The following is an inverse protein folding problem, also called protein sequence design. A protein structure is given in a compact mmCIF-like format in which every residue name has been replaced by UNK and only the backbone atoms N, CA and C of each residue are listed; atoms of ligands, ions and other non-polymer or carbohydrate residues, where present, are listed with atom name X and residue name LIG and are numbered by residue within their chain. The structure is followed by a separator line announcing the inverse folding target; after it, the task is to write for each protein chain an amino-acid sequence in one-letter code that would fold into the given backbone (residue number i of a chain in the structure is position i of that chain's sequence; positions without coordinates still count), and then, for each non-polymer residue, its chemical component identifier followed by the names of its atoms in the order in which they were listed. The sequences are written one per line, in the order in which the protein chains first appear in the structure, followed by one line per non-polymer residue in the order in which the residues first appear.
data_IF_752419662470
#
_entry.id   IF_752419662470
#
_cell.length_a   1.000
_cell.length_b   1.000
_cell.length_c   1.000
_cell.angle_alpha   90.00
_cell.angle_beta   90.00
_cell.angle_gamma   90.00
#
_symmetry.space_group_name_H-M   'P 1'
#
loop_
_entity.id
_entity.type
_entity.pdbx_description
1 polymer ?
#
# COMPACT_ATOMS: atom_id res chain seq x y z
N UNK A 1 41.20 -54.45 21.63
CA UNK A 1 40.69 -53.53 21.04
C UNK A 1 39.85 -52.34 21.54
N UNK A 2 40.16 -51.00 21.13
CA UNK A 2 39.61 -49.98 21.63
C UNK A 2 38.77 -49.56 20.56
N UNK A 3 37.22 -48.94 20.84
CA UNK A 3 36.56 -48.27 19.81
C UNK A 3 37.36 -46.61 20.08
N UNK A 4 37.14 -45.96 18.66
CA UNK A 4 37.57 -44.73 18.80
C UNK A 4 35.92 -44.57 18.01
N UNK A 5 35.56 -43.36 19.38
CA UNK A 5 34.08 -42.59 19.34
C UNK A 5 34.61 -41.61 18.30
N UNK A 6 34.12 -41.22 16.77
CA UNK A 6 33.77 -40.02 16.28
C UNK A 6 32.97 -39.25 16.86
N UNK A 7 32.82 -38.30 17.41
CA UNK A 7 31.88 -37.18 17.94
C UNK A 7 31.75 -36.13 16.27
N UNK A 8 30.25 -36.91 15.52
CA UNK A 8 30.43 -35.84 14.53
C UNK A 8 29.40 -34.57 15.72
N UNK A 9 29.98 -33.06 15.20
CA UNK A 9 29.42 -31.84 15.27
C UNK A 9 28.01 -31.54 14.64
N UNK A 10 27.04 -31.89 14.64
CA UNK A 10 25.86 -31.15 13.86
C UNK A 10 25.67 -29.64 13.92
N UNK A 11 25.92 -28.66 13.50
CA UNK A 11 26.08 -27.57 13.70
C UNK A 11 24.45 -27.43 12.88
N UNK A 12 23.34 -26.97 13.86
CA UNK A 12 22.25 -26.32 13.48
C UNK A 12 21.90 -25.13 13.35
N UNK A 13 21.82 -24.38 11.99
CA UNK A 13 21.77 -23.84 10.97
C UNK A 13 20.60 -22.99 11.88
N UNK A 14 20.64 -21.89 12.66
CA UNK A 14 19.27 -21.13 12.78
C UNK A 14 18.74 -20.38 11.81
N UNK A 15 17.38 -21.16 10.99
CA UNK A 15 17.22 -20.49 10.26
C UNK A 15 16.78 -18.93 10.76
N UNK A 16 17.09 -17.66 11.03
CA UNK A 16 16.11 -16.52 11.66
C UNK A 16 14.91 -16.47 10.77
N UNK A 17 13.29 -16.55 11.21
CA UNK A 17 12.57 -15.70 10.71
C UNK A 17 12.31 -14.44 10.67
N UNK A 18 12.90 -13.88 9.83
CA UNK A 18 12.31 -12.53 10.32
C UNK A 18 10.97 -12.29 9.95
N UNK A 19 10.62 -12.33 11.34
CA UNK A 19 9.24 -11.30 11.33
C UNK A 19 8.56 -9.91 10.71
N UNK A 20 8.12 -10.20 9.88
CA UNK A 20 7.52 -9.06 8.89
C UNK A 20 6.76 -8.30 9.86
N UNK A 21 7.07 -7.40 10.91
CA UNK A 21 6.31 -6.60 11.67
C UNK A 21 5.67 -5.47 10.88
N UNK A 22 6.02 -5.00 10.23
CA UNK A 22 6.07 -3.88 9.34
C UNK A 22 5.59 -3.94 8.03
N UNK A 23 5.61 -2.90 7.22
CA UNK A 23 4.87 -3.03 5.74
C UNK A 23 6.14 -2.83 4.56
N UNK A 24 5.51 -4.01 3.38
CA UNK A 24 6.43 -3.96 2.51
C UNK A 24 5.81 -4.14 0.92
N UNK A 25 6.56 -3.67 -0.24
CA UNK A 25 6.04 -3.73 -1.14
C UNK A 25 6.09 -5.42 -1.85
N UNK A 26 4.60 -6.05 -2.28
CA UNK A 26 4.31 -7.49 -2.74
C UNK A 26 4.60 -7.51 -4.47
N UNK A 27 4.38 -6.41 -4.84
CA UNK A 27 3.74 -6.41 -6.03
C UNK A 27 3.66 -4.96 -7.31
N UNK A 28 5.28 -4.30 -7.69
CA UNK A 28 6.30 -5.50 -8.08
C UNK A 28 7.01 -5.83 -6.80
N UNK A 29 7.47 -7.12 -6.94
CA UNK A 29 8.61 -7.46 -5.55
C UNK A 29 9.78 -6.77 -5.70
N UNK A 30 10.57 -6.09 -4.24
CA UNK A 30 11.35 -5.40 -4.34
C UNK A 30 12.62 -5.93 -4.05
N UNK A 31 13.96 -5.29 -4.03
CA UNK A 31 14.61 -5.91 -4.03
C UNK A 31 15.33 -5.58 -2.59
N UNK A 32 14.83 -6.06 -1.17
CA UNK A 32 15.47 -5.37 -0.23
C UNK A 32 17.07 -5.37 0.06
N UNK A 33 17.74 -4.64 0.46
CA UNK A 33 19.13 -4.81 1.25
C UNK A 33 18.83 -5.70 2.87
N UNK A 34 20.29 -6.45 2.64
CA UNK A 34 20.23 -6.64 4.32
C UNK A 34 20.90 -6.25 5.45
N UNK A 35 19.43 -5.66 6.06
CA UNK A 35 19.42 -5.29 7.38
C UNK A 35 18.29 -6.34 8.19
N UNK A 36 18.25 -5.93 9.87
CA UNK A 36 17.63 -6.45 10.81
C UNK A 36 16.31 -6.62 10.63
N UNK A 37 15.67 -5.43 9.75
CA UNK A 37 14.17 -6.03 9.72
C UNK A 37 13.76 -4.76 8.70
N UNK A 38 13.33 -5.16 7.47
CA UNK A 38 13.43 -4.38 6.06
C UNK A 38 12.29 -3.94 6.09
N UNK A 39 11.33 -4.40 6.85
CA UNK A 39 9.82 -3.86 6.58
C UNK A 39 9.53 -2.78 7.39
N UNK A 40 10.09 -2.37 8.49
CA UNK A 40 10.21 -0.91 9.07
C UNK A 40 9.98 -0.08 8.25
N UNK A 41 9.55 1.35 8.89
CA UNK A 41 10.17 2.62 8.15
C UNK A 41 10.87 3.27 7.80
N UNK A 42 11.39 4.08 6.78
CA UNK A 42 12.62 4.14 6.49
C UNK A 42 13.43 5.30 7.52
N UNK A 43 12.85 5.92 7.98
CA UNK A 43 12.41 7.04 9.06
C UNK A 43 11.38 8.07 9.28
N UNK A 44 12.15 9.14 10.51
CA UNK A 44 10.68 9.74 10.92
C UNK A 44 11.14 10.92 9.92
N UNK A 45 9.90 12.17 9.73
CA UNK A 45 10.21 13.55 9.64
C UNK A 45 8.55 14.15 10.83
N UNK A 46 9.52 15.33 11.40
CA UNK A 46 8.76 16.16 12.43
C UNK A 46 8.06 16.80 11.48
N UNK A 47 6.55 16.59 11.73
CA UNK A 47 5.25 17.46 11.54
C UNK A 47 5.15 18.51 11.69
N UNK A 48 6.11 19.07 12.74
CA UNK A 48 5.78 20.38 13.23
C UNK A 48 7.00 21.15 12.36
N UNK A 49 7.94 20.75 12.27
CA UNK A 49 9.12 20.96 11.48
C UNK A 49 8.68 21.36 10.33
N UNK A 50 7.98 19.84 9.33
CA UNK A 50 7.74 19.83 8.01
C UNK A 50 6.15 20.61 7.55
N UNK A 51 5.93 20.85 8.54
CA UNK A 51 4.45 21.76 7.88
C UNK A 51 4.07 22.70 9.64
N UNK A 52 4.86 23.52 9.95
CA UNK A 52 4.25 24.36 11.04
C UNK A 52 3.23 25.32 10.70
N UNK A 53 2.72 25.50 12.11
CA UNK A 53 0.87 25.95 11.96
C UNK A 53 0.67 26.29 10.13
N UNK A 54 0.00 25.21 9.71
CA UNK A 54 -0.57 24.88 8.53
C UNK A 54 -1.83 24.23 8.53
N UNK A 55 -2.31 25.11 10.22
CA UNK A 55 -3.91 24.57 10.74
C UNK A 55 -4.03 22.74 11.23
N UNK A 56 -3.16 22.55 11.46
CA UNK A 56 -2.84 21.30 12.12
C UNK A 56 -2.19 20.56 13.28
N UNK A 57 -3.22 19.94 14.51
CA UNK A 57 -2.63 19.51 15.45
C UNK A 57 -2.65 17.66 14.83
N UNK A 58 -0.95 17.21 15.63
CA UNK A 58 -0.68 15.98 14.87
C UNK A 58 -0.88 14.90 15.63
N UNK A 59 -1.17 15.07 16.83
CA UNK A 59 -1.08 13.73 18.04
C UNK A 59 -2.26 13.49 18.55
N UNK A 60 -3.23 13.32 17.76
CA UNK A 60 -4.94 12.92 17.65
C UNK A 60 -4.61 11.53 17.41
N UNK A 61 -6.19 11.28 17.25
CA UNK A 61 -6.56 9.81 16.69
C UNK A 61 -5.81 9.54 15.09
N UNK A 62 -5.49 8.83 14.04
CA UNK A 62 -5.57 8.50 13.00
C UNK A 62 -5.88 8.83 12.17
N UNK A 63 -7.03 9.32 12.08
CA UNK A 63 -7.96 10.30 11.01
C UNK A 63 -7.97 11.29 10.93
N UNK A 64 -8.19 11.64 12.18
CA UNK A 64 -7.98 13.58 12.61
C UNK A 64 -6.23 13.88 12.09
N UNK A 65 -5.47 12.77 12.62
CA UNK A 65 -4.04 13.58 12.09
C UNK A 65 -3.71 13.25 10.09
N UNK A 66 -4.46 12.21 9.60
CA UNK A 66 -4.85 12.46 8.32
C UNK A 66 -5.40 13.51 7.68
N UNK A 67 -6.31 13.80 8.14
CA UNK A 67 -7.63 15.16 7.62
C UNK A 67 -6.49 16.37 7.68
N UNK A 68 -6.00 16.91 9.03
CA UNK A 68 -4.88 17.63 9.71
C UNK A 68 -3.79 17.99 8.47
N UNK A 69 -3.32 16.88 8.17
CA UNK A 69 -2.28 16.41 7.14
C UNK A 69 -2.56 17.40 5.76
N UNK A 70 -3.67 16.53 5.36
CA UNK A 70 -4.51 17.05 4.03
C UNK A 70 -4.54 18.55 3.87
N UNK A 71 -5.25 18.71 4.77
CA UNK A 71 -5.71 20.11 5.01
C UNK A 71 -4.04 20.90 4.96
N UNK A 72 -3.18 20.80 5.41
CA UNK A 72 -1.82 21.36 6.11
C UNK A 72 -1.33 21.27 4.68
N UNK A 73 -1.05 20.40 3.97
CA UNK A 73 -0.55 19.85 2.68
C UNK A 73 -0.82 20.63 1.70
N UNK A 74 -2.61 20.68 1.41
CA UNK A 74 -2.69 21.85 0.48
C UNK A 74 -2.18 23.15 0.37
N UNK A 75 -1.82 23.47 1.53
CA UNK A 75 -1.43 24.74 1.67
C UNK A 75 -0.39 25.27 1.37
N UNK A 76 0.50 24.25 1.42
CA UNK A 76 1.76 23.96 1.70
C UNK A 76 2.50 24.11 0.47
N UNK A 77 3.89 24.11 0.13
CA UNK A 77 4.73 24.51 -0.41
C UNK A 77 5.27 23.09 -1.25
N UNK A 78 4.53 22.09 -0.82
CA UNK A 78 5.16 20.70 -1.55
C UNK A 78 4.08 20.37 -2.41
N UNK A 79 4.64 19.66 -3.50
CA UNK A 79 3.66 19.56 -4.73
C UNK A 79 3.46 17.94 -4.61
N UNK A 80 3.82 17.62 -3.32
CA UNK A 80 3.34 16.10 -4.11
C UNK A 80 4.30 15.06 -2.52
N UNK A 81 3.51 14.01 -2.37
CA UNK A 81 4.33 13.02 -0.83
C UNK A 81 5.76 12.71 -1.19
N UNK A 82 5.94 12.47 -1.70
CA UNK A 82 7.71 12.52 -2.49
C UNK A 82 8.34 13.82 -2.44
N UNK A 83 7.67 15.02 -2.85
CA UNK A 83 8.49 16.21 -2.55
C UNK A 83 8.65 16.73 -1.51
N UNK A 84 7.58 16.63 -0.35
CA UNK A 84 8.08 16.72 0.82
C UNK A 84 8.99 15.56 1.57
N UNK A 85 8.77 14.57 1.40
CA UNK A 85 9.99 13.04 2.30
C UNK A 85 11.20 14.19 1.44
N UNK A 86 11.42 14.33 0.40
CA UNK A 86 12.87 14.60 -0.25
C UNK A 86 12.93 15.96 0.86
N UNK A 87 12.49 16.97 0.66
CA UNK A 87 12.53 18.08 0.96
C UNK A 87 12.98 18.39 2.74
N UNK A 88 13.08 16.86 3.40
CA UNK A 88 12.59 17.25 4.88
C UNK A 88 13.81 16.51 5.14
N UNK A 89 14.73 16.05 4.58
CA UNK A 89 15.86 15.29 5.10
C UNK A 89 15.89 13.98 4.39
N UNK A 90 14.62 13.19 3.42
CA UNK A 90 15.13 12.27 2.68
C UNK A 90 15.34 11.15 3.49
N UNK A 91 14.86 10.90 4.74
CA UNK A 91 14.91 9.55 5.80
C UNK A 91 14.95 8.19 5.32
N UNK A 92 16.20 7.81 4.89
CA UNK A 92 16.54 6.40 4.21
C UNK A 92 16.76 6.41 2.93
N UNK A 93 17.37 8.47 3.01
CA UNK A 93 18.07 8.30 0.71
C UNK A 93 17.02 7.89 0.33
N UNK A 94 17.25 7.85 -0.92
CA UNK A 94 16.65 7.76 -2.35
C UNK A 94 15.10 6.90 -2.31
N UNK A 95 15.79 5.45 -1.93
CA UNK A 95 15.19 3.90 -2.11
C UNK A 95 14.99 3.51 -0.65
N UNK A 96 15.18 4.01 0.98
CA UNK A 96 14.78 3.37 1.65
C UNK A 96 15.90 1.73 2.02
N UNK A 97 15.26 1.19 2.47
CA UNK A 97 15.71 -0.26 2.82
C UNK A 97 15.92 -1.13 1.05
N UNK A 98 15.51 -0.16 -0.03
CA UNK A 98 15.89 -1.19 -1.22
C UNK A 98 16.84 -1.47 -2.00
N UNK A 99 17.36 -1.95 -2.59
CA UNK A 99 18.34 -1.64 -4.09
C UNK A 99 17.93 -1.37 -5.08
N UNK A 100 18.18 0.05 -5.70
CA UNK A 100 17.78 0.41 -7.02
C UNK A 100 18.18 -0.06 -8.18
N UNK A 101 19.10 -1.06 -7.76
CA UNK A 101 20.02 -1.42 -8.93
C UNK A 101 19.72 -3.49 -8.58
N UNK A 102 18.84 -3.81 -7.96
CA UNK A 102 18.10 -5.39 -7.56
C UNK A 102 17.72 -5.41 -8.62
N UNK A 103 17.02 -6.47 -8.73
CA UNK A 103 16.19 -7.53 -9.80
C UNK A 103 14.98 -6.60 -10.53
N UNK A 104 15.17 -6.79 -11.62
CA UNK A 104 14.30 -5.97 -12.12
C UNK A 104 12.84 -6.50 -12.19
N UNK A 105 11.72 -6.13 -12.20
CA UNK A 105 10.46 -6.21 -12.29
C UNK A 105 9.73 -6.24 -13.57
N UNK A 106 9.07 -6.98 -13.86
CA UNK A 106 7.88 -6.53 -15.03
C UNK A 106 7.17 -5.43 -14.27
N UNK A 107 6.27 -4.61 -14.79
CA UNK A 107 5.49 -3.11 -14.56
C UNK A 107 4.06 -3.96 -14.19
N UNK A 108 3.65 -4.20 -12.97
CA UNK A 108 2.08 -4.68 -12.68
C UNK A 108 1.18 -3.29 -13.44
N UNK A 109 -0.14 -3.81 -13.50
CA UNK A 109 -1.28 -2.80 -13.60
C UNK A 109 -2.17 -2.61 -12.21
N UNK A 110 -1.54 -3.42 -11.11
CA UNK A 110 -1.84 -3.01 -9.59
C UNK A 110 -0.65 -3.28 -8.89
N UNK A 111 -0.20 -1.98 -8.37
CA UNK A 111 1.01 -2.30 -7.17
C UNK A 111 0.47 -2.62 -5.99
N UNK A 112 0.69 -3.32 -5.29
CA UNK A 112 0.25 -4.61 -4.04
C UNK A 112 0.99 -3.72 -2.92
N UNK A 113 0.72 -3.80 -1.71
CA UNK A 113 1.14 -3.38 -0.61
C UNK A 113 0.88 -4.32 0.02
N UNK A 114 1.87 -4.81 1.23
CA UNK A 114 1.70 -5.78 2.24
C UNK A 114 2.22 -5.99 3.65
N UNK A 115 1.95 -6.00 4.71
CA UNK A 115 2.21 -6.17 6.14
C UNK A 115 2.36 -7.68 6.33
N UNK A 116 1.53 -8.42 6.03
CA UNK A 116 1.22 -9.72 6.25
C UNK A 116 0.88 -10.14 5.35
N UNK A 117 0.83 -11.99 5.34
CA UNK A 117 -0.36 -12.35 4.21
C UNK A 117 -1.89 -11.81 4.18
N UNK A 118 -2.17 -11.40 4.98
CA UNK A 118 -3.64 -11.11 6.00
C UNK A 118 -4.16 -9.42 6.00
N UNK A 119 -2.80 -8.73 6.27
CA UNK A 119 -2.81 -7.27 6.35
C UNK A 119 -2.13 -6.36 5.48
N UNK A 120 -2.60 -5.59 4.39
CA UNK A 120 -1.75 -4.59 3.88
C UNK A 120 -1.22 -3.42 4.74
N UNK A 121 -1.86 -2.39 4.76
CA UNK A 121 -1.90 -1.12 5.06
C UNK A 121 -2.31 -0.90 6.51
N UNK A 122 -1.64 -1.07 7.53
CA UNK A 122 -1.75 -1.00 9.35
C UNK A 122 -3.01 0.24 9.68
N UNK A 123 -4.15 0.12 9.94
CA UNK A 123 -5.65 0.89 10.54
C UNK A 123 -4.99 1.78 10.68
N UNK A 124 -4.02 1.45 12.01
CA UNK A 124 -3.94 2.76 13.06
C UNK A 124 -2.37 3.47 12.50
N UNK A 125 -2.25 3.49 11.24
CA UNK A 125 -0.95 4.42 10.72
C UNK A 125 -1.52 5.06 9.43
N UNK A 126 -3.22 5.75 9.81
CA UNK A 126 -3.42 6.28 8.48
C UNK A 126 -2.82 7.53 8.08
N UNK A 127 -2.83 7.48 6.47
CA UNK A 127 -2.21 8.66 5.93
C UNK A 127 -1.81 8.44 4.65
N UNK A 128 -1.29 9.70 3.52
CA UNK A 128 -1.00 9.66 2.17
C UNK A 128 -0.36 8.69 1.66
N UNK A 129 -0.38 8.25 0.60
CA UNK A 129 0.42 7.50 -0.11
C UNK A 129 0.41 7.38 -1.77
N UNK A 130 1.96 7.45 -2.40
CA UNK A 130 2.01 7.53 -3.62
C UNK A 130 3.15 6.87 -4.62
N UNK A 131 2.57 6.26 -5.57
CA UNK A 131 3.52 5.59 -6.49
C UNK A 131 3.46 6.43 -8.03
N UNK A 132 4.77 6.52 -8.04
CA UNK A 132 5.79 6.88 -9.52
C UNK A 132 6.63 5.82 -10.27
N UNK A 133 6.32 6.59 -11.47
CA UNK A 133 7.10 5.67 -12.52
C UNK A 133 8.52 6.61 -12.50
N UNK A 134 9.51 6.17 -12.56
CA UNK A 134 10.91 7.61 -12.65
C UNK A 134 10.14 8.88 -11.79
N UNK A 135 9.95 9.91 -13.07
CA UNK A 135 9.35 11.64 -12.25
C UNK A 135 7.80 11.61 -12.65
N UNK A 136 7.15 10.30 -12.69
CA UNK A 136 5.56 10.79 -13.23
C UNK A 136 5.30 9.73 -12.31
N UNK A 137 3.99 10.30 -11.10
CA UNK A 137 3.41 10.26 -10.53
C UNK A 137 2.02 9.43 -11.41
N UNK A 138 1.68 7.94 -10.77
CA UNK A 138 0.54 7.19 -11.58
C UNK A 138 -0.34 6.49 -10.46
N UNK A 139 -0.16 7.37 -9.43
CA UNK A 139 -0.54 6.87 -8.28
C UNK A 139 -0.76 7.23 -6.88
N UNK A 140 -2.01 8.42 -6.40
CA UNK A 140 -2.15 9.13 -5.12
C UNK A 140 -3.09 8.47 -4.75
N UNK A 141 -3.29 8.85 -3.34
CA UNK A 141 -4.60 9.05 -2.17
C UNK A 141 -3.96 9.35 -1.02
N UNK A 142 -4.70 10.12 -0.59
CA UNK A 142 -5.01 10.84 0.60
C UNK A 142 -4.70 10.15 2.07
N UNK A 143 -5.25 9.03 1.49
CA UNK A 143 -5.27 8.18 3.47
C UNK A 143 -5.27 6.62 2.50
N UNK A 144 -4.49 6.16 2.49
CA UNK A 144 -4.33 4.22 1.62
C UNK A 144 -4.77 3.31 2.32
N UNK A 145 -4.65 3.55 3.73
CA UNK A 145 -5.06 2.67 4.86
C UNK A 145 -6.65 3.07 5.11
N UNK A 146 -6.92 4.13 4.86
CA UNK A 146 -8.88 4.10 5.11
C UNK A 146 -8.80 3.58 3.72
N UNK A 147 -8.45 4.06 2.30
CA UNK A 147 -9.43 3.75 1.47
C UNK A 147 -8.93 2.93 0.81
N UNK A 148 -7.96 2.18 0.78
CA UNK A 148 -7.58 0.89 0.06
C UNK A 148 -6.85 -0.55 1.33
N UNK A 149 -7.72 -0.46 1.84
CA UNK A 149 -7.48 -1.89 3.08
C UNK A 149 -6.71 -3.19 2.35
N UNK A 150 -7.21 -2.96 1.11
CA UNK A 150 -6.65 -4.65 0.23
C UNK A 150 -5.05 -4.04 0.02
N UNK A 151 -4.32 -3.34 0.16
CA UNK A 151 -3.30 -2.49 -0.51
C UNK A 151 -2.81 -2.88 -1.66
N UNK A 152 -4.21 -2.33 -2.86
CA UNK A 152 -3.81 -2.71 -4.33
C UNK A 152 -4.22 -1.70 -4.71
N UNK A 153 -3.14 -0.82 -5.12
CA UNK A 153 -3.18 0.36 -5.85
C UNK A 153 -3.07 0.18 -6.96
N UNK A 154 -4.18 0.31 -8.23
CA UNK A 154 -4.52 0.18 -9.92
C UNK A 154 -3.54 1.37 -10.28
N UNK A 155 -2.40 1.18 -11.20
CA UNK A 155 -1.58 2.15 -11.94
C UNK A 155 -1.97 2.62 -13.45
N UNK A 156 -1.93 3.50 -14.02
CA UNK A 156 -2.05 4.08 -15.26
C UNK A 156 -0.73 3.07 -16.14
N UNK A 157 -0.77 1.99 -16.59
CA UNK A 157 0.83 1.75 -17.01
C UNK A 157 1.20 2.03 -18.14
N UNK A 158 0.37 3.48 -19.01
CA UNK A 158 0.63 4.01 -20.30
C UNK A 158 1.48 4.37 -19.52
N UNK A 159 1.59 5.64 -18.28
CA UNK A 159 2.25 6.71 -18.14
C UNK A 159 3.83 6.48 -17.63
N UNK A 160 3.83 4.82 -17.86
CA UNK A 160 5.07 4.38 -17.20
C UNK A 160 6.01 3.47 -18.39
N UNK A 161 5.39 4.26 -19.47
CA UNK A 161 6.47 3.59 -20.66
C UNK A 161 7.70 4.18 -20.55
N UNK A 162 8.77 2.84 -20.46
CA UNK A 162 9.88 3.44 -20.94
C UNK A 162 10.31 3.66 -19.51
N UNK A 163 10.14 3.67 -18.36
CA UNK A 163 10.34 3.70 -16.96
C UNK A 163 11.23 3.14 -16.38
N UNK A 164 12.04 3.43 -15.90
CA UNK A 164 13.59 2.14 -15.32
C UNK A 164 12.97 1.81 -14.35
N UNK A 165 12.55 2.75 -13.25
CA UNK A 165 12.35 2.53 -11.81
C UNK A 165 10.66 3.19 -11.20
N UNK A 166 9.86 2.09 -10.61
CA UNK A 166 9.15 1.92 -9.86
C UNK A 166 9.61 2.69 -8.05
N UNK A 167 9.03 3.69 -7.97
CA UNK A 167 8.86 4.12 -6.50
C UNK A 167 7.25 4.58 -5.80
N UNK A 168 7.38 3.83 -4.80
CA UNK A 168 6.73 3.93 -3.73
C UNK A 168 6.58 4.68 -2.37
N UNK A 169 6.13 5.23 -1.97
CA UNK A 169 6.34 6.38 -0.75
C UNK A 169 4.41 6.33 -0.33
N UNK A 170 5.06 6.49 1.46
CA UNK A 170 3.34 6.19 2.61
C UNK A 170 4.47 7.15 3.62
N UNK A 171 3.31 7.74 4.11
CA UNK A 171 3.51 8.66 5.24
C UNK A 171 2.52 7.80 6.47
N UNK A 172 2.85 7.63 7.29
CA UNK A 172 1.97 7.29 8.66
C UNK A 172 1.77 8.35 9.66
N UNK A 173 0.85 8.70 10.39
CA UNK A 173 0.71 9.94 10.41
C UNK A 173 0.13 9.77 12.01
N UNK A 174 0.09 8.43 12.62
CA UNK A 174 -0.62 8.33 14.29
C UNK A 174 0.22 9.10 15.00
N UNK A 175 1.31 9.86 14.97
CA UNK A 175 1.93 10.65 15.79
C UNK A 175 2.26 11.99 14.85
N UNK A 176 2.94 12.62 15.81
CA UNK A 176 4.24 14.49 15.45
C UNK A 176 5.05 13.45 14.38
N UNK A 177 5.48 12.64 14.77
CA UNK A 177 6.98 12.03 14.18
C UNK A 177 6.62 11.14 12.88
N UNK A 178 6.08 11.85 11.79
CA UNK A 178 5.70 10.84 10.64
C UNK A 178 6.45 9.39 10.40
N UNK A 179 6.33 8.82 10.01
CA UNK A 179 6.95 7.36 9.71
C UNK A 179 6.55 7.34 8.34
N UNK A 180 7.80 7.17 7.62
CA UNK A 180 8.33 7.53 6.13
C UNK A 180 8.34 6.17 5.96
N UNK A 181 7.73 5.12 5.15
CA UNK A 181 7.86 3.93 4.41
C UNK A 181 7.97 4.25 2.63
N UNK A 182 9.49 3.84 1.91
CA UNK A 182 9.33 3.74 1.02
C UNK A 182 10.34 2.97 0.14
N UNK A 183 9.98 2.76 -1.28
CA UNK A 183 10.92 2.07 -1.49
C UNK A 183 10.99 1.90 -3.17
N UNK A 184 12.09 1.33 -3.38
CA UNK A 184 12.16 1.24 -5.28
C UNK A 184 12.31 -0.23 -5.85
N UNK A 185 11.93 -0.52 -6.65
CA UNK A 185 11.58 -1.26 -7.74
C UNK A 185 12.52 -0.88 -9.24
N UNK A 186 13.33 -1.69 -9.32
CA UNK A 186 14.11 -1.75 -10.70
C UNK A 186 13.00 -2.29 -11.83
N UNK A 187 12.53 -1.37 -12.95
CA UNK A 187 11.49 -2.00 -13.72
C UNK A 187 12.61 -2.16 -15.14
N UNK A 188 12.09 -3.60 -15.87
CA UNK A 188 12.56 -4.33 -16.76
C UNK A 188 12.28 -2.99 -17.88
N UNK A 189 13.01 -1.70 -17.98
CA UNK A 189 12.90 -1.09 -18.92
C UNK A 189 12.32 -1.15 -20.22
N UNK A 190 11.03 0.01 -21.10
CA UNK A 190 10.53 -0.35 -22.19
C UNK A 190 11.33 -0.08 -23.30
N UNK A 191 11.03 -1.59 -24.00
CA UNK A 191 11.79 -0.96 -25.47
C UNK A 191 11.65 -3.22 -26.20
N UNK A 192 10.92 -3.63 -27.00
CA UNK A 192 11.32 -4.76 -27.66
C UNK A 192 10.76 -5.65 -26.62
N UNK A 193 10.43 -7.21 -27.80
CA UNK A 193 9.16 -7.53 -27.42
C UNK A 193 9.12 -8.44 -26.31
N UNK A 194 8.17 -8.85 -25.74
CA UNK A 194 7.98 -9.81 -24.76
C UNK A 194 9.08 -11.30 -25.08
N UNK A 195 9.72 -11.55 -24.05
CA UNK A 195 9.92 -13.40 -24.49
C UNK A 195 9.05 -14.20 -24.88
N UNK A 196 9.19 -14.91 -25.60
CA UNK A 196 8.17 -15.67 -25.81
C UNK A 196 7.74 -17.34 -24.89
N UNK A 197 6.45 -16.90 -24.01
CA UNK A 197 6.34 -17.66 -23.82
C UNK A 197 5.92 -19.19 -24.15
N UNK A 198 6.39 -20.03 -23.25
CA UNK A 198 6.28 -21.52 -23.68
C UNK A 198 5.18 -22.09 -24.55
N UNK A 199 5.36 -22.83 -25.26
CA UNK A 199 4.06 -23.48 -26.56
C UNK A 199 3.24 -23.64 -26.11
N UNK A 200 1.88 -22.91 -26.17
CA UNK A 200 0.81 -23.36 -25.20
C UNK A 200 -0.07 -23.92 -26.88
N UNK A 201 0.27 -25.42 -26.98
CA UNK A 201 -0.99 -25.98 -27.90
C UNK A 201 -2.31 -25.91 -27.81
N UNK A 202 -3.03 -24.95 -28.00
CA UNK A 202 -4.78 -25.32 -27.95
C UNK A 202 -5.17 -24.23 -29.34
N UNK A 203 -6.03 -24.88 -30.64
CA UNK A 203 -6.24 -23.83 -31.54
C UNK A 203 -7.42 -22.79 -30.86
N UNK A 204 -7.33 -21.88 -31.64
CA UNK A 204 -8.40 -21.02 -31.41
C UNK A 204 -9.91 -20.62 -32.73
N UNK A 205 -10.58 -20.79 -32.19
CA UNK A 205 -12.00 -19.99 -32.85
C UNK A 205 -13.57 -20.45 -31.81
N UNK A 206 -13.76 -18.55 -31.64
CA UNK A 206 -14.98 -18.30 -31.63
C UNK A 206 -14.94 -16.83 -31.46
N UNK A 207 -15.82 -15.82 -32.53
CA UNK A 207 -15.91 -14.39 -32.25
C UNK A 207 -16.75 -13.86 -30.59
N UNK A 208 -16.45 -12.77 -30.63
CA UNK A 208 -17.00 -11.78 -29.23
C UNK A 208 -18.50 -11.96 -29.37
N UNK A 209 -19.21 -12.10 -28.65
CA UNK A 209 -20.20 -11.38 -28.29
C UNK A 209 -20.54 -12.18 -26.75
N UNK A 210 -20.55 -11.23 -25.99
CA UNK A 210 -20.91 -11.45 -24.64
C UNK A 210 -21.18 -10.35 -23.87
N UNK A 211 -22.47 -10.32 -23.02
CA UNK A 211 -23.10 -9.55 -22.62
C UNK A 211 -22.12 -9.34 -20.93
N UNK A 212 -22.38 -8.02 -20.43
CA UNK A 212 -21.73 -6.94 -18.91
C UNK A 212 -22.03 -8.43 -17.61
N UNK A 213 -20.91 -8.27 -17.01
CA UNK A 213 -21.79 -9.04 -15.93
C UNK A 213 -22.28 -8.50 -14.91
N UNK A 214 -23.79 -9.43 -14.62
CA UNK A 214 -24.63 -9.18 -13.03
C UNK A 214 -23.78 -8.67 -11.93
N UNK A 215 -24.26 -7.68 -10.95
CA UNK A 215 -24.15 -7.69 -10.03
C UNK A 215 -24.08 -8.13 -9.36
N UNK A 216 -23.05 -8.48 -8.11
CA UNK A 216 -23.15 -9.78 -7.22
C UNK A 216 -24.53 -9.75 -6.63
N UNK A 217 -24.59 -10.97 -6.05
CA UNK A 217 -25.73 -11.15 -4.79
C UNK A 217 -26.08 -10.74 -3.80
N UNK A 218 -26.78 -10.09 -3.18
CA UNK A 218 -27.50 -9.51 -1.64
C UNK A 218 -27.66 -10.45 -0.70
N UNK A 219 -26.86 -10.54 -0.19
CA UNK A 219 -26.95 -11.74 1.39
C UNK A 219 -27.66 -11.76 2.01
N UNK A 220 -28.92 -12.89 2.07
CA UNK A 220 -30.10 -13.13 2.58
C UNK A 220 -30.62 -12.28 3.96
N UNK A 221 -30.18 -11.71 4.40
CA UNK A 221 -30.45 -11.21 5.98
C UNK A 221 -31.13 -9.77 6.19
N UNK A 222 -31.22 -8.84 5.01
CA UNK A 222 -31.73 -7.50 5.13
C UNK A 222 -30.80 -6.66 6.32
N UNK A 223 -29.45 -7.42 6.33
CA UNK A 223 -28.55 -6.49 7.42
C UNK A 223 -27.41 -6.34 6.61
N UNK A 224 -26.46 -5.21 6.77
CA UNK A 224 -24.99 -5.09 6.10
C UNK A 224 -24.30 -5.37 7.04
N UNK A 225 -23.66 -5.63 6.50
CA UNK A 225 -21.79 -6.14 6.62
C UNK A 225 -21.46 -4.61 7.71
N UNK A 226 -20.24 -5.04 8.62
CA UNK A 226 -19.40 -4.05 8.91
C UNK A 226 -19.01 -3.51 7.46
N UNK A 227 -18.84 -1.54 7.59
CA UNK A 227 -18.32 -1.38 6.94
C UNK A 227 -19.37 -0.92 5.33
N UNK A 228 -20.65 -1.56 5.35
CA UNK A 228 -21.00 -1.78 4.34
C UNK A 228 -22.21 -0.32 4.45
N UNK A 229 -22.73 0.39 3.02
CA UNK A 229 -23.27 1.32 3.30
C UNK A 229 -24.46 1.04 3.76
N UNK A 230 -25.35 1.77 4.67
CA UNK A 230 -26.95 1.29 4.91
C UNK A 230 -27.70 2.62 5.29
N UNK A 231 -27.16 3.97 4.04
CA UNK A 231 -28.32 5.12 3.99
C UNK A 231 -27.22 5.68 3.19
N UNK A 232 -28.37 6.79 2.96
CA UNK A 232 -28.02 7.87 2.15
C UNK A 232 -29.74 8.18 0.74
N UNK A 233 -29.54 9.56 0.36
CA UNK A 233 -30.50 9.90 -0.48
C UNK A 233 -31.15 9.13 -1.69
N UNK A 234 -29.98 8.39 -2.20
CA UNK A 234 -30.70 7.18 -3.43
C UNK A 234 -30.16 5.45 -3.09
N UNK A 235 -29.60 5.36 -1.59
CA UNK A 235 -29.73 4.42 -1.16
C UNK A 235 -30.91 3.24 -1.09
N UNK A 236 -31.59 2.40 -1.92
CA UNK A 236 -32.26 1.25 -1.81
C UNK A 236 -32.27 -0.13 -1.08
N UNK A 237 -30.83 -0.10 -0.82
CA UNK A 237 -30.51 -1.48 0.14
C UNK A 237 -30.52 -1.49 1.39
N UNK A 238 -30.14 -2.55 2.27
CA UNK A 238 -30.80 -2.64 4.11
C UNK A 238 -30.11 -1.43 4.76
N UNK A 239 -30.75 -1.13 5.59
CA UNK A 239 -30.50 0.15 6.39
C UNK A 239 -30.00 -0.24 8.02
N UNK A 240 -30.50 -1.75 8.02
CA UNK A 240 -30.13 -2.13 9.67
C UNK A 240 -28.46 -2.87 9.08
N UNK A 241 -27.78 -2.64 10.00
CA UNK A 241 -26.58 -3.48 10.79
C UNK A 241 -26.55 -4.63 10.87
N UNK A 242 -25.44 -5.66 11.00
CA UNK A 242 -25.39 -6.86 11.91
C UNK A 242 -25.02 -6.21 12.79
N UNK A 243 -24.97 -7.19 13.88
CA UNK A 243 -25.06 -7.53 15.29
C UNK A 243 -23.90 -6.74 15.47
N UNK A 244 -23.61 -5.80 16.79
CA UNK A 244 -21.91 -5.29 17.11
C UNK A 244 -21.51 -4.06 15.92
N UNK A 245 -22.69 -3.25 15.02
CA UNK A 245 -22.70 -2.12 14.11
C UNK A 245 -24.01 -1.40 14.21
N UNK A 246 -23.44 -0.22 14.06
CA UNK A 246 -24.88 0.77 14.04
C UNK A 246 -24.67 1.48 12.87
N UNK A 247 -25.75 1.80 12.32
CA UNK A 247 -25.61 2.82 10.84
C UNK A 247 -25.33 4.46 11.17
N UNK A 248 -24.25 4.91 10.69
CA UNK A 248 -23.72 6.03 11.08
C UNK A 248 -23.93 7.30 10.23
N UNK A 249 -24.50 8.00 10.26
CA UNK A 249 -24.46 8.74 9.59
C UNK A 249 -22.81 9.55 8.63
N UNK A 250 -22.74 9.58 7.59
CA UNK A 250 -21.31 10.40 6.90
C UNK A 250 -21.74 12.31 6.30
N UNK A 251 -22.77 11.26 5.34
CA UNK A 251 -22.77 12.47 4.37
C UNK A 251 -24.75 12.31 3.91
N UNK A 252 -25.39 13.18 3.28
CA UNK A 252 -26.49 13.39 2.51
C UNK A 252 -26.93 11.89 1.55
N UNK A 253 -25.86 11.57 1.33
CA UNK A 253 -25.37 10.38 0.10
C UNK A 253 -24.98 8.70 0.64
N UNK A 254 -24.56 9.22 1.64
CA UNK A 254 -23.98 7.94 2.62
C UNK A 254 -23.95 7.92 4.09
N UNK A 255 -24.51 6.73 4.37
CA UNK A 255 -24.16 6.70 5.77
C UNK A 255 -23.60 4.70 5.92
N UNK A 256 -22.66 4.36 6.88
CA UNK A 256 -21.97 3.08 7.19
C UNK A 256 -22.37 2.47 8.14
N UNK A 257 -22.36 1.26 8.25
CA UNK A 257 -22.42 0.48 9.53
C UNK A 257 -20.64 0.03 10.04
N UNK A 258 -20.73 1.01 11.23
CA UNK A 258 -19.88 1.27 12.34
C UNK A 258 -19.93 0.42 13.60
N UNK A 259 -19.02 0.16 13.89
CA UNK A 259 -19.06 -0.59 15.92
C UNK A 259 -19.60 0.42 16.53
N UNK A 260 -20.49 -0.10 17.66
CA UNK A 260 -20.40 0.28 18.82
C UNK A 260 -20.22 0.08 20.13
#
# INVERSE_FOLDING_TARGET
MQPTSILSTVILASIMTVAAGHGYLVDPKATYNQVDDFTKYAGTIDGYKAMPNAGGIYDQDPRTNANNFNAAFKTSKYTSLRDLVQKNGDPGGPCGFTNPNGDAQALPGVVKWGHSANEAFTPSHEGPCEVWCDNTRVFQNDDCPANIPNGQMPIDKSKCQGAKQLYFVWAALHTSSWQIYKTCVKLQGGGGPTPPSPPSNKPSVVPSTRPSPPSPPSPPNGSVQPWGQCGGKQYKGPTSCTKGHKCDFKNDWYSQCVPY
#
